data_IF_123946963552
#
_entry.id   IF_123946963552
#
_cell.length_a   1.000
_cell.length_b   1.000
_cell.length_c   1.000
_cell.angle_alpha   90.00
_cell.angle_beta   90.00
_cell.angle_gamma   90.00
#
_symmetry.space_group_name_H-M   'P 1'
#
loop_
_entity.id
_entity.type
_entity.pdbx_description
1 polymer ?
#
# COMPACT_ATOMS: atom_id res chain seq x y z
N UNK A 1 7.07 27.21 0.36
CA UNK A 1 5.94 27.20 1.25
C UNK A 1 6.81 26.19 2.50
N UNK A 2 6.83 27.01 3.81
CA UNK A 2 7.26 25.88 4.90
C UNK A 2 6.32 25.42 5.40
N UNK A 3 5.75 24.04 5.52
CA UNK A 3 4.66 23.19 6.19
C UNK A 3 5.60 22.87 7.49
N UNK A 4 4.78 23.44 8.72
CA UNK A 4 4.66 23.19 9.98
C UNK A 4 3.83 22.06 10.62
N UNK A 5 4.67 21.34 10.81
CA UNK A 5 3.73 19.85 10.52
C UNK A 5 3.60 19.76 12.89
N UNK A 6 2.66 19.32 13.32
CA UNK A 6 2.26 19.29 14.69
C UNK A 6 3.58 18.44 15.37
N UNK A 7 3.46 18.45 16.35
CA UNK A 7 4.91 17.96 17.77
C UNK A 7 4.13 16.68 17.83
N UNK A 8 3.01 16.04 17.30
CA UNK A 8 2.78 14.76 17.41
C UNK A 8 3.29 13.57 16.18
N UNK A 9 3.10 14.34 15.26
CA UNK A 9 3.25 14.03 13.71
C UNK A 9 4.77 13.53 14.05
N UNK A 10 5.52 14.41 14.12
CA UNK A 10 7.11 14.49 13.90
C UNK A 10 7.54 13.44 15.19
N UNK A 11 6.89 12.55 15.88
CA UNK A 11 7.70 11.50 16.71
C UNK A 11 7.12 10.16 16.18
N UNK A 12 6.27 9.97 15.05
CA UNK A 12 5.72 8.55 13.96
C UNK A 12 7.04 8.52 13.21
N UNK A 13 7.57 7.15 13.80
CA UNK A 13 8.72 7.11 12.46
C UNK A 13 7.72 6.31 11.25
N UNK A 14 9.02 6.58 10.13
CA UNK A 14 8.44 6.18 8.89
C UNK A 14 8.43 4.73 8.83
N UNK A 15 7.11 4.44 8.55
CA UNK A 15 6.60 2.48 8.55
C UNK A 15 7.90 1.93 7.53
N UNK A 16 8.54 0.96 8.59
CA UNK A 16 9.35 -0.15 7.72
C UNK A 16 8.74 -1.19 6.79
N UNK A 17 7.13 -1.64 6.85
CA UNK A 17 7.16 -2.01 5.87
C UNK A 17 6.20 -1.27 4.14
N UNK A 18 5.94 0.07 4.54
CA UNK A 18 5.68 1.19 3.44
C UNK A 18 6.88 0.96 2.49
N UNK A 19 8.61 0.71 3.68
CA UNK A 19 9.59 1.18 2.67
C UNK A 19 10.37 -0.54 2.18
N UNK A 20 9.90 -1.17 2.89
CA UNK A 20 9.81 -2.87 2.12
C UNK A 20 9.32 -3.04 0.69
N UNK A 21 8.02 -2.46 0.99
CA UNK A 21 6.91 -2.48 -0.31
C UNK A 21 7.28 -1.54 -1.59
N UNK A 22 7.53 -0.94 -1.11
CA UNK A 22 8.13 -0.27 -2.31
C UNK A 22 8.98 0.01 -3.27
N UNK A 23 9.80 -0.45 -2.21
CA UNK A 23 11.17 -1.05 -2.63
C UNK A 23 10.83 -2.31 -3.51
N UNK A 24 10.49 -3.48 -3.22
CA UNK A 24 9.89 -4.66 -4.25
C UNK A 24 8.90 -4.25 -5.31
N UNK A 25 7.87 -2.82 -5.20
CA UNK A 25 7.54 -2.69 -6.33
C UNK A 25 8.55 -2.27 -7.19
N UNK A 26 9.49 -1.36 -6.57
CA UNK A 26 10.61 -0.71 -8.19
C UNK A 26 11.22 -1.47 -8.54
N UNK A 27 11.51 -2.32 -7.95
CA UNK A 27 12.63 -3.33 -8.37
C UNK A 27 12.08 -4.39 -9.54
N UNK A 28 10.60 -4.84 -9.59
CA UNK A 28 9.59 -5.72 -10.33
C UNK A 28 9.51 -4.65 -11.93
N UNK A 29 9.18 -3.21 -11.34
CA UNK A 29 9.17 -2.19 -12.33
C UNK A 29 10.68 -2.28 -13.24
N UNK A 30 11.40 -2.45 -12.74
CA UNK A 30 12.61 -2.30 -13.36
C UNK A 30 13.23 -3.88 -13.98
N UNK A 31 12.10 -4.90 -14.24
CA UNK A 31 12.24 -6.14 -14.51
C UNK A 31 12.92 -6.99 -13.57
N UNK A 32 13.14 -6.36 -12.63
CA UNK A 32 13.36 -8.12 -12.17
C UNK A 32 12.91 -8.90 -11.14
N UNK A 33 12.84 -10.20 -10.69
CA UNK A 33 12.03 -11.37 -10.72
C UNK A 33 12.10 -11.24 -8.90
N UNK A 34 11.27 -10.75 -8.32
CA UNK A 34 11.20 -10.23 -6.96
C UNK A 34 9.80 -10.75 -6.15
N UNK A 35 9.95 -11.89 -5.63
CA UNK A 35 8.64 -12.35 -4.35
C UNK A 35 8.23 -11.53 -3.61
N UNK A 36 7.28 -11.18 -3.28
CA UNK A 36 7.16 -10.30 -2.51
C UNK A 36 6.41 -10.40 -1.29
N UNK A 37 7.25 -11.24 -0.29
CA UNK A 37 6.44 -11.61 0.92
C UNK A 37 5.98 -10.30 2.41
N UNK A 38 5.88 -9.36 2.05
CA UNK A 38 5.72 -7.99 3.05
C UNK A 38 4.29 -7.94 2.61
N UNK A 39 3.81 -7.78 1.91
CA UNK A 39 1.76 -7.42 1.71
C UNK A 39 1.27 -8.51 2.60
N UNK A 40 0.06 -7.83 3.31
CA UNK A 40 -0.57 -8.68 4.20
C UNK A 40 -1.98 -8.25 3.39
N UNK A 41 -2.09 -8.10 2.72
CA UNK A 41 -3.20 -8.10 1.60
C UNK A 41 -3.05 -9.25 0.63
N UNK A 42 -4.24 -10.14 0.50
CA UNK A 42 -4.88 -10.98 -0.62
C UNK A 42 -4.52 -10.28 -2.15
N UNK A 43 -4.02 -11.40 -2.67
CA UNK A 43 -3.56 -11.52 -3.84
C UNK A 43 -4.65 -11.57 -4.76
N UNK A 44 -5.83 -11.85 -4.30
CA UNK A 44 -7.16 -12.10 -4.74
C UNK A 44 -8.11 -10.87 -5.18
N UNK A 45 -8.36 -10.40 -6.23
CA UNK A 45 -9.54 -9.12 -6.28
C UNK A 45 -10.68 -9.94 -5.33
N UNK A 46 -11.42 -8.45 -5.53
CA UNK A 46 -12.84 -8.51 -4.58
C UNK A 46 -13.99 -9.31 -5.46
N UNK A 47 -14.76 -10.60 -4.88
CA UNK A 47 -15.66 -11.18 -5.29
C UNK A 47 -16.73 -10.15 -6.52
N UNK A 48 -16.91 -10.72 -7.87
CA UNK A 48 -18.37 -9.80 -8.07
C UNK A 48 -19.87 -9.37 -7.39
N UNK A 49 -20.07 -10.67 -6.84
CA UNK A 49 -21.40 -10.53 -6.11
C UNK A 49 -21.15 -8.92 -5.20
N UNK A 50 -19.85 -8.62 -4.14
CA UNK A 50 -19.81 -7.63 -3.19
C UNK A 50 -19.66 -6.64 -4.11
N UNK A 51 -18.48 -6.70 -5.37
CA UNK A 51 -18.98 -5.06 -6.07
C UNK A 51 -20.50 -4.94 -6.49
N UNK A 52 -20.87 -5.52 -6.88
CA UNK A 52 -22.27 -5.57 -7.64
C UNK A 52 -22.79 -5.09 -6.19
N UNK A 53 -23.32 -5.43 -5.46
CA UNK A 53 -23.95 -5.20 -4.24
C UNK A 53 -23.28 -3.34 -3.78
N UNK A 54 -21.82 -3.13 -3.38
CA UNK A 54 -21.39 -1.74 -3.94
C UNK A 54 -22.16 -1.03 -4.61
N UNK A 55 -22.30 -1.19 -6.23
CA UNK A 55 -22.44 -0.65 -7.21
C UNK A 55 -24.23 -0.43 -7.01
N UNK A 56 -25.18 -0.90 -6.45
CA UNK A 56 -26.55 -1.12 -6.33
C UNK A 56 -26.70 0.20 -4.86
N UNK A 57 -25.86 0.50 -4.41
CA UNK A 57 -26.13 0.63 -3.02
C UNK A 57 -26.09 2.64 -2.76
N UNK A 58 -25.70 3.13 -4.47
CA UNK A 58 -25.34 4.52 -4.66
C UNK A 58 -26.65 4.93 -5.60
#
# INVERSE_FOLDING_TARGET
MKISLSKRIQRVKPSPTLAVTALANQLRADGRDVIGLAAGEPDFDTPDYIKRAAIDAI
#
